data_IF_940074663887
#
_entry.id   IF_940074663887
#
_cell.length_a   1.000
_cell.length_b   1.000
_cell.length_c   1.000
_cell.angle_alpha   90.00
_cell.angle_beta   90.00
_cell.angle_gamma   90.00
#
_symmetry.space_group_name_H-M   'P 1'
#
loop_
_entity.id
_entity.type
_entity.pdbx_description
1 polymer ?
#
# COMPACT_ATOMS: atom_id res chain seq x y z
N UNK A 1 39.42 28.08 -54.80
CA UNK A 1 39.32 29.10 -55.69
C UNK A 1 37.19 29.25 -55.36
N UNK A 2 37.25 30.42 -55.27
CA UNK A 2 35.91 31.48 -55.76
C UNK A 2 35.15 31.47 -54.42
N UNK A 3 34.78 32.18 -53.81
CA UNK A 3 34.44 33.37 -53.47
C UNK A 3 34.00 34.01 -52.47
N UNK A 4 34.04 34.53 -51.80
CA UNK A 4 33.55 35.67 -50.50
C UNK A 4 32.66 36.48 -51.48
N UNK A 5 31.40 37.11 -51.18
CA UNK A 5 30.62 38.34 -51.15
C UNK A 5 29.93 38.91 -50.52
N UNK A 6 30.72 39.55 -49.34
CA UNK A 6 30.60 40.52 -48.54
C UNK A 6 29.31 41.27 -48.84
N UNK A 7 28.37 41.85 -48.35
CA UNK A 7 27.47 42.68 -48.26
C UNK A 7 26.85 43.70 -47.20
N UNK A 8 27.92 44.61 -47.15
CA UNK A 8 27.14 45.85 -46.07
C UNK A 8 25.87 46.44 -46.77
N UNK A 9 24.92 47.11 -45.86
CA UNK A 9 23.96 48.21 -45.52
C UNK A 9 23.43 48.42 -44.45
N UNK A 10 24.14 49.14 -43.83
CA UNK A 10 23.32 50.22 -43.25
C UNK A 10 21.67 50.57 -42.88
N UNK A 11 21.49 50.83 -41.51
CA UNK A 11 21.64 51.91 -40.78
C UNK A 11 19.84 52.80 -40.79
N UNK A 12 19.57 53.13 -39.72
CA UNK A 12 19.19 54.23 -39.47
C UNK A 12 17.25 53.94 -39.20
N UNK A 13 16.83 53.56 -37.98
CA UNK A 13 15.59 54.43 -37.51
C UNK A 13 15.18 54.09 -36.03
N UNK A 14 14.75 55.09 -35.34
CA UNK A 14 14.19 54.81 -33.96
C UNK A 14 13.08 53.95 -33.61
N UNK A 15 13.28 52.72 -33.12
CA UNK A 15 12.66 51.79 -32.22
C UNK A 15 11.36 52.24 -31.61
N UNK A 16 10.69 52.87 -31.86
CA UNK A 16 9.82 53.35 -30.70
C UNK A 16 9.02 52.02 -30.02
N UNK A 17 9.52 51.30 -28.77
CA UNK A 17 9.31 50.09 -28.00
C UNK A 17 7.53 50.76 -27.55
N UNK A 18 6.44 50.76 -28.38
CA UNK A 18 5.36 50.46 -27.86
C UNK A 18 5.21 49.62 -26.80
N UNK A 19 5.24 49.80 -25.15
CA UNK A 19 5.11 48.81 -24.41
C UNK A 19 3.89 48.57 -24.12
N UNK A 20 3.26 47.24 -24.60
CA UNK A 20 2.11 46.52 -24.31
C UNK A 20 1.59 46.61 -23.02
N UNK A 21 0.30 46.98 -22.43
CA UNK A 21 -0.70 46.84 -21.09
C UNK A 21 -0.04 45.37 -20.51
N UNK A 22 0.66 45.46 -19.28
CA UNK A 22 1.08 43.85 -18.41
C UNK A 22 -0.56 43.52 -18.19
N UNK A 23 -1.26 43.01 -18.70
CA UNK A 23 -2.24 41.83 -18.67
C UNK A 23 -1.66 41.26 -16.85
N UNK A 24 -3.10 41.58 -16.03
CA UNK A 24 -2.85 41.25 -14.70
C UNK A 24 -2.70 39.43 -14.78
N UNK A 25 -1.69 39.66 -14.53
CA UNK A 25 -1.35 38.19 -14.12
C UNK A 25 -2.65 37.49 -12.87
N UNK A 26 -3.45 37.06 -12.96
CA UNK A 26 -4.51 36.44 -12.37
C UNK A 26 -3.57 35.12 -11.45
N UNK A 27 -3.08 35.29 -10.34
CA UNK A 27 -2.10 34.14 -9.16
C UNK A 27 -3.40 33.85 -8.76
N UNK A 28 -4.15 32.96 -9.51
CA UNK A 28 -4.74 31.68 -9.02
C UNK A 28 -3.67 30.59 -8.60
N UNK A 29 -2.91 30.74 -7.51
CA UNK A 29 -2.23 29.99 -7.42
C UNK A 29 -2.92 28.28 -7.12
N UNK A 30 -2.42 27.68 -8.33
CA UNK A 30 -2.90 25.92 -8.03
C UNK A 30 -1.99 25.89 -6.71
N UNK A 31 -2.91 25.66 -5.63
CA UNK A 31 -2.99 25.18 -4.21
C UNK A 31 -2.45 23.94 -4.74
N UNK A 32 -1.38 23.13 -4.42
CA UNK A 32 -0.86 21.85 -4.15
C UNK A 32 -2.02 21.21 -3.31
N UNK A 33 -2.77 20.03 -4.18
CA UNK A 33 -3.54 19.68 -3.46
C UNK A 33 -2.73 18.63 -2.50
N UNK A 34 -2.54 18.96 -1.10
CA UNK A 34 -2.33 18.94 0.26
C UNK A 34 -3.44 17.79 0.83
N UNK A 35 -2.98 16.54 0.35
CA UNK A 35 -4.39 15.55 1.15
C UNK A 35 -4.07 15.96 2.62
N UNK A 36 -4.82 16.72 3.30
CA UNK A 36 -4.61 16.68 4.48
C UNK A 36 -4.82 15.24 4.96
N UNK A 37 -4.01 14.45 6.08
CA UNK A 37 -4.36 13.26 6.46
C UNK A 37 -6.17 13.54 7.25
N UNK A 38 -7.16 12.96 6.41
CA UNK A 38 -8.38 12.86 7.02
C UNK A 38 -8.74 12.17 8.06
N UNK A 39 -7.32 11.09 8.58
CA UNK A 39 -8.15 10.46 9.91
C UNK A 39 -6.42 9.94 10.22
N UNK A 40 -6.76 9.19 11.02
CA UNK A 40 -5.61 8.23 11.97
C UNK A 40 -5.85 6.72 11.95
N UNK A 41 -5.52 6.15 11.30
CA UNK A 41 -5.08 4.53 12.35
C UNK A 41 -3.94 4.44 13.08
N UNK A 42 -3.95 3.79 13.94
CA UNK A 42 -3.22 3.38 14.67
C UNK A 42 -2.22 2.14 15.23
N UNK A 43 -1.28 1.50 15.58
CA UNK A 43 -1.13 0.53 15.83
C UNK A 43 -1.19 0.02 17.19
N UNK A 44 -2.14 -1.27 17.60
CA UNK A 44 -2.58 -1.70 18.77
C UNK A 44 -2.14 -1.93 19.89
N UNK A 45 -0.50 -2.74 19.50
CA UNK A 45 -0.34 -3.79 19.98
C UNK A 45 1.36 -3.47 19.94
N UNK A 46 1.89 -3.94 20.41
CA UNK A 46 3.68 -4.64 20.13
C UNK A 46 4.62 -3.19 20.11
N UNK A 47 5.93 -3.37 19.66
CA UNK A 47 7.12 -2.77 20.47
C UNK A 47 6.31 -1.02 19.49
N UNK A 48 5.79 -0.97 18.51
CA UNK A 48 5.48 -0.06 17.88
C UNK A 48 3.89 0.92 18.42
N UNK A 49 3.25 0.05 19.86
CA UNK A 49 1.70 0.24 19.59
C UNK A 49 1.83 1.94 19.96
N UNK A 50 0.79 2.65 19.51
CA UNK A 50 0.45 3.90 19.98
C UNK A 50 0.80 5.15 18.30
N UNK A 51 1.68 4.07 17.65
CA UNK A 51 1.88 4.83 16.88
C UNK A 51 0.66 5.21 15.32
N UNK A 52 0.71 6.62 14.65
CA UNK A 52 -0.17 6.79 14.05
C UNK A 52 0.14 6.71 12.57
N UNK A 53 -0.76 6.06 12.00
CA UNK A 53 -0.37 5.81 10.77
C UNK A 53 -1.45 7.01 10.20
N UNK A 54 -0.83 7.87 8.86
CA UNK A 54 -1.66 8.70 8.47
C UNK A 54 -2.91 7.99 7.15
N UNK A 55 -4.16 8.17 7.30
CA UNK A 55 -4.78 7.58 5.97
C UNK A 55 -4.85 9.00 5.15
N UNK A 56 -4.81 8.68 3.90
CA UNK A 56 -4.69 9.56 2.87
C UNK A 56 -6.23 9.07 2.54
N UNK A 57 -6.83 9.85 1.64
CA UNK A 57 -8.50 10.07 1.43
C UNK A 57 -8.23 9.15 -0.17
N UNK A 58 -8.18 8.32 -0.04
CA UNK A 58 -8.31 7.57 -1.88
C UNK A 58 -9.29 6.50 -1.49
N UNK A 59 -9.81 6.42 -3.18
CA UNK A 59 -11.16 5.94 -3.25
C UNK A 59 -11.02 4.39 -2.70
N UNK A 60 -11.52 3.37 -1.96
CA UNK A 60 -11.10 2.12 -1.88
C UNK A 60 -10.26 2.35 -0.67
N UNK A 61 -9.57 3.17 -0.19
CA UNK A 61 -8.99 3.06 1.15
C UNK A 61 -10.15 3.18 2.75
N UNK A 62 -10.28 2.22 3.05
CA UNK A 62 -10.74 1.91 4.21
C UNK A 62 -10.01 1.58 5.37
N UNK A 63 -9.75 2.09 6.35
CA UNK A 63 -9.09 1.64 7.73
C UNK A 63 -10.12 0.30 8.23
N UNK A 64 -9.38 -0.83 8.08
CA UNK A 64 -10.25 -2.02 9.15
C UNK A 64 -10.35 -1.38 10.21
N UNK A 65 -11.50 -1.33 10.88
CA UNK A 65 -12.11 -0.99 12.33
C UNK A 65 -11.33 -1.35 13.00
N UNK A 66 -10.28 -0.75 14.01
CA UNK A 66 -10.08 -0.56 15.02
C UNK A 66 -9.94 -2.28 15.58
N UNK A 67 -11.38 -2.45 16.03
CA UNK A 67 -11.74 -3.79 16.98
C UNK A 67 -11.26 -4.85 15.65
N UNK A 68 -11.66 -4.96 14.72
CA UNK A 68 -11.89 -5.86 13.17
C UNK A 68 -10.13 -6.27 13.80
N UNK A 69 -9.06 -5.10 13.84
CA UNK A 69 -8.11 -5.64 13.65
C UNK A 69 -7.29 -6.15 15.00
N UNK A 70 -7.66 -5.68 15.90
CA UNK A 70 -7.85 -6.31 17.44
C UNK A 70 -8.11 -7.70 17.51
N UNK A 71 -9.66 -8.10 16.52
CA UNK A 71 -9.85 -9.45 16.97
C UNK A 71 -8.68 -10.20 16.01
N UNK A 72 -8.48 -9.71 15.09
CA UNK A 72 -7.29 -10.85 13.82
C UNK A 72 -6.32 -11.00 14.95
N UNK A 73 -5.58 -10.03 15.15
CA UNK A 73 -4.00 -9.77 15.84
C UNK A 73 -4.08 -10.70 17.39
N UNK A 74 -5.31 -10.55 18.24
CA UNK A 74 -5.63 -11.87 19.37
C UNK A 74 -5.25 -13.02 18.60
N UNK A 75 -5.96 -13.42 17.46
CA UNK A 75 -5.85 -14.81 16.50
C UNK A 75 -4.67 -15.10 15.93
N UNK A 76 -3.59 -14.07 15.97
CA UNK A 76 -2.29 -14.31 15.00
C UNK A 76 -1.20 -14.31 16.27
N UNK A 77 -1.59 -13.74 17.66
CA UNK A 77 -0.57 -13.81 18.31
C UNK A 77 0.36 -15.14 18.47
N UNK A 78 -0.31 -16.59 18.48
CA UNK A 78 0.65 -17.61 18.74
C UNK A 78 1.68 -17.69 17.60
N UNK A 79 1.29 -16.83 16.54
CA UNK A 79 2.13 -17.95 15.10
C UNK A 79 3.12 -16.49 14.53
N UNK A 80 3.10 -15.19 15.22
CA UNK A 80 3.84 -13.86 14.86
C UNK A 80 4.98 -13.53 15.27
N UNK A 81 5.42 -14.75 16.42
CA UNK A 81 6.79 -14.44 16.76
C UNK A 81 7.59 -14.74 15.47
N UNK A 82 8.37 -14.32 14.85
CA UNK A 82 9.84 -15.08 13.69
C UNK A 82 8.99 -15.31 12.55
N UNK A 83 8.07 -14.67 12.64
CA UNK A 83 6.90 -15.08 11.12
C UNK A 83 8.13 -13.98 9.72
N UNK A 84 7.34 -14.66 8.76
CA UNK A 84 7.31 -13.88 7.52
C UNK A 84 5.96 -13.37 7.09
N UNK A 85 6.30 -11.87 7.17
CA UNK A 85 4.75 -11.90 6.32
C UNK A 85 4.47 -10.66 5.43
N UNK A 86 4.02 -11.20 4.30
CA UNK A 86 2.97 -10.50 3.82
C UNK A 86 2.09 -9.73 3.42
N UNK A 87 1.94 -8.36 2.86
CA UNK A 87 0.52 -7.86 2.97
C UNK A 87 0.31 -7.55 1.84
N UNK A 88 -0.34 -7.62 0.81
CA UNK A 88 -0.27 -8.00 -0.40
C UNK A 88 -1.31 -6.51 -1.30
N UNK A 89 -2.11 -5.86 -0.02
CA UNK A 89 -2.45 -4.70 -0.73
C UNK A 89 -2.70 -3.71 0.32
N UNK A 90 -1.44 -3.00 0.86
CA UNK A 90 -0.75 -2.64 1.86
C UNK A 90 -1.45 -1.71 2.36
N UNK A 91 -1.96 -0.77 1.56
CA UNK A 91 -2.70 0.95 1.94
C UNK A 91 -1.78 1.67 2.81
N UNK A 92 -2.32 1.64 4.09
CA UNK A 92 -1.75 2.41 5.38
C UNK A 92 -0.55 1.76 5.84
N UNK A 93 -0.52 0.28 5.03
CA UNK A 93 0.36 -0.92 6.26
C UNK A 93 -0.18 -0.85 7.65
N UNK A 94 -1.68 -1.03 7.55
CA UNK A 94 -1.75 -1.15 9.03
C UNK A 94 -1.93 -2.60 9.69
N UNK A 95 -2.14 -3.42 8.80
CA UNK A 95 -1.77 -5.14 8.78
C UNK A 95 -0.25 -5.61 9.01
N UNK A 96 0.38 -5.00 7.99
CA UNK A 96 1.94 -5.29 7.86
C UNK A 96 2.81 -4.76 9.11
N UNK A 97 2.34 -3.44 9.26
CA UNK A 97 3.71 -2.70 10.84
C UNK A 97 3.24 -3.33 11.78
N UNK A 98 1.41 -3.63 11.81
CA UNK A 98 0.82 -4.11 13.26
C UNK A 98 1.75 -5.81 13.82
N UNK A 99 1.94 -6.48 12.37
CA UNK A 99 2.56 -7.80 12.49
C UNK A 99 3.91 -7.46 12.80
N UNK A 100 4.96 -6.47 12.10
CA UNK A 100 6.18 -6.49 13.30
C UNK A 100 6.05 -6.41 13.98
N UNK A 101 5.58 -5.16 14.42
CA UNK A 101 5.23 -4.43 15.92
C UNK A 101 5.13 -5.46 16.87
N UNK A 102 4.33 -6.72 16.61
CA UNK A 102 3.85 -7.75 17.52
C UNK A 102 4.93 -8.86 17.39
N UNK A 103 5.93 -8.58 17.10
CA UNK A 103 7.27 -10.03 16.70
C UNK A 103 7.26 -10.78 15.20
N UNK A 104 6.86 -10.17 14.65
CA UNK A 104 7.07 -10.71 13.21
C UNK A 104 8.91 -10.48 12.79
N UNK A 105 9.31 -11.33 12.11
CA UNK A 105 10.64 -11.15 11.78
C UNK A 105 10.59 -10.15 10.86
N UNK A 106 9.69 -9.92 9.88
CA UNK A 106 9.97 -9.02 8.71
C UNK A 106 9.01 -8.93 8.11
N UNK A 107 8.38 -8.06 7.19
CA UNK A 107 7.26 -7.71 6.41
C UNK A 107 7.42 -7.21 4.91
N UNK A 108 6.72 -7.62 3.81
CA UNK A 108 6.74 -7.23 3.01
C UNK A 108 5.42 -6.59 2.29
N UNK A 109 5.66 -5.56 2.35
CA UNK A 109 4.21 -4.43 2.28
C UNK A 109 4.03 -4.32 0.50
N UNK A 110 2.87 -4.64 -0.24
CA UNK A 110 3.27 -4.33 -1.71
C UNK A 110 1.67 -3.14 -1.66
N UNK A 111 2.34 -1.92 -2.70
CA UNK A 111 1.49 -0.72 -2.49
C UNK A 111 1.34 -0.36 -3.73
N UNK A 112 0.48 -0.10 -4.65
CA UNK A 112 0.39 -0.12 -5.97
C UNK A 112 0.73 1.78 -5.90
N UNK A 113 -0.22 2.73 -5.44
CA UNK A 113 -0.36 3.99 -5.24
C UNK A 113 1.40 4.88 -4.65
N UNK A 114 2.09 5.46 -5.60
CA UNK A 114 3.21 5.95 -5.25
C UNK A 114 3.06 6.59 -4.00
N UNK A 115 2.21 7.46 -3.78
CA UNK A 115 2.14 8.73 -2.31
C UNK A 115 1.88 7.25 -1.26
N UNK A 116 1.03 6.31 -1.28
CA UNK A 116 0.61 5.46 0.03
C UNK A 116 2.24 5.08 0.34
N UNK A 117 2.53 4.45 -0.96
CA UNK A 117 3.72 3.86 -1.13
C UNK A 117 5.21 4.52 -0.02
N UNK A 118 5.50 5.62 -0.94
CA UNK A 118 6.51 6.41 -0.16
C UNK A 118 6.20 6.86 1.44
N UNK A 119 4.77 6.96 1.58
CA UNK A 119 4.18 7.32 3.04
C UNK A 119 4.82 6.27 3.80
N UNK A 120 4.69 4.84 3.79
CA UNK A 120 4.78 3.68 4.19
C UNK A 120 6.44 3.96 4.20
N UNK A 121 7.14 4.05 3.61
CA UNK A 121 8.76 3.68 3.62
C UNK A 121 9.53 4.83 4.70
N UNK A 122 8.92 6.09 4.25
CA UNK A 122 8.99 7.07 5.04
C UNK A 122 9.04 7.06 7.02
N UNK A 123 7.72 5.98 6.84
CA UNK A 123 6.79 5.59 8.25
C UNK A 123 7.97 4.31 9.03
N UNK A 124 8.34 3.27 7.98
CA UNK A 124 9.24 2.46 8.37
C UNK A 124 10.24 3.52 8.67
N UNK A 125 11.10 3.96 8.62
CA UNK A 125 12.31 4.69 8.46
C UNK A 125 12.06 5.47 9.95
N UNK A 126 11.01 5.62 10.37
CA UNK A 126 11.05 6.61 11.27
C UNK A 126 11.08 5.89 12.22
N UNK A 127 10.30 4.42 12.04
CA UNK A 127 10.43 3.21 13.65
C UNK A 127 11.21 2.68 14.16
N UNK A 128 11.78 2.34 15.62
CA UNK A 128 13.00 1.79 15.87
C UNK A 128 12.91 0.11 15.31
N UNK A 129 13.82 -0.13 14.29
CA UNK A 129 13.95 -1.60 13.86
C UNK A 129 13.39 -1.51 12.89
N UNK A 130 12.71 -0.37 11.90
CA UNK A 130 11.63 -0.55 10.83
C UNK A 130 12.37 -1.28 9.51
N UNK A 131 13.72 -1.44 9.57
CA UNK A 131 14.97 -1.98 8.84
C UNK A 131 14.01 -3.88 8.64
N UNK A 132 13.14 -4.32 9.48
CA UNK A 132 12.26 -5.16 9.14
C UNK A 132 10.89 -5.15 7.91
N UNK A 133 10.69 -4.10 7.86
CA UNK A 133 9.49 -3.54 6.80
C UNK A 133 10.47 -3.45 5.46
N UNK A 134 9.98 -3.33 4.60
CA UNK A 134 9.89 -3.90 3.30
C UNK A 134 8.89 -3.16 2.70
N UNK A 135 8.66 -1.76 1.87
CA UNK A 135 7.62 -1.69 1.07
C UNK A 135 8.13 -1.30 -0.76
N UNK A 136 7.07 -2.38 -1.48
CA UNK A 136 7.61 -2.66 -2.54
C UNK A 136 6.39 -1.79 -3.25
N UNK A 137 6.44 -1.23 -4.22
CA UNK A 137 5.46 0.12 -5.14
C UNK A 137 5.78 -1.28 -6.26
N UNK A 138 4.87 -1.53 -6.45
CA UNK A 138 4.00 -2.42 -7.10
C UNK A 138 2.34 -3.00 -7.55
N UNK A 139 2.07 -3.02 -8.45
CA UNK A 139 0.65 -4.02 -8.34
C UNK A 139 0.91 -5.18 -8.13
N UNK A 140 0.05 -5.46 -7.01
CA UNK A 140 -0.12 -6.91 -6.26
C UNK A 140 0.42 -8.39 -7.14
N UNK A 141 -0.19 -8.28 -8.09
CA UNK A 141 -0.46 -9.50 -8.72
C UNK A 141 0.60 -9.54 -9.98
N UNK A 142 0.97 -8.67 -10.73
CA UNK A 142 2.22 -8.76 -11.21
C UNK A 142 3.92 -8.75 -10.51
N UNK A 143 3.94 -8.29 -9.06
CA UNK A 143 4.76 -8.74 -8.18
C UNK A 143 4.48 -10.04 -7.92
N UNK A 144 3.44 -10.74 -7.37
CA UNK A 144 3.32 -11.81 -7.32
C UNK A 144 4.51 -12.88 -8.22
N UNK A 145 4.30 -12.74 -9.82
CA UNK A 145 4.76 -13.42 -10.54
C UNK A 145 6.50 -13.69 -10.03
N UNK A 146 7.11 -12.90 -9.48
CA UNK A 146 8.42 -12.73 -8.98
C UNK A 146 8.75 -12.78 -7.85
N UNK A 147 7.73 -12.51 -7.27
CA UNK A 147 7.97 -12.71 -5.46
C UNK A 147 8.81 -13.92 -5.18
N UNK A 148 9.39 -13.80 -4.04
CA UNK A 148 9.60 -15.11 -3.63
C UNK A 148 9.29 -15.61 -2.53
N UNK A 149 9.35 -17.08 -2.74
CA UNK A 149 8.19 -17.85 -1.83
C UNK A 149 8.63 -18.03 -0.34
N UNK A 150 8.19 -18.55 0.52
CA UNK A 150 8.55 -19.07 2.41
C UNK A 150 7.77 -18.22 2.74
N UNK A 151 6.70 -17.18 2.97
CA UNK A 151 6.15 -16.33 3.54
C UNK A 151 4.91 -17.19 4.26
N UNK A 152 5.11 -16.87 5.75
CA UNK A 152 4.46 -17.90 6.75
C UNK A 152 3.04 -17.21 6.63
N UNK A 153 2.59 -15.77 6.47
CA UNK A 153 1.16 -15.35 6.83
C UNK A 153 1.12 -14.34 6.01
N UNK A 154 0.52 -14.15 5.03
CA UNK A 154 -0.17 -13.54 3.84
C UNK A 154 -1.40 -12.78 4.25
N UNK A 155 -1.69 -11.17 4.05
CA UNK A 155 -2.58 -10.43 4.48
C UNK A 155 -3.16 -10.34 2.84
N UNK A 156 -4.74 -10.46 2.84
CA UNK A 156 -5.59 -10.36 0.88
C UNK A 156 -6.76 -9.57 1.26
N UNK A 157 -6.18 -8.13 1.44
CA UNK A 157 -7.61 -7.44 1.81
C UNK A 157 -6.97 -6.68 0.43
N UNK A 158 -7.88 -6.98 -0.93
CA UNK A 158 -7.96 -5.98 -1.64
C UNK A 158 -8.85 -4.69 -1.91
N UNK A 159 -9.08 -3.64 -2.70
CA UNK A 159 -10.16 -2.99 -2.99
C UNK A 159 -11.31 -3.38 -3.28
N UNK A 160 -12.26 -3.08 -2.25
CA UNK A 160 -13.81 -3.81 -2.84
C UNK A 160 -14.48 -3.33 -4.56
N UNK A 161 -13.93 -2.48 -5.30
CA UNK A 161 -14.17 -2.06 -6.36
C UNK A 161 -13.63 -3.07 -7.38
N UNK A 162 -12.44 -3.82 -7.21
CA UNK A 162 -11.91 -4.99 -8.32
C UNK A 162 -12.28 -6.07 -7.74
N UNK A 163 -12.61 -7.45 -8.79
CA UNK A 163 -12.58 -8.71 -8.93
C UNK A 163 -11.14 -8.93 -8.76
N UNK A 164 -10.25 -8.59 -7.39
CA UNK A 164 -8.98 -8.94 -7.62
C UNK A 164 -8.68 -10.10 -6.83
N UNK A 165 -9.53 -10.96 -5.73
CA UNK A 165 -9.76 -11.97 -4.40
C UNK A 165 -9.50 -13.38 -5.46
N UNK A 166 -10.08 -13.53 -6.35
CA UNK A 166 -9.70 -14.83 -6.82
C UNK A 166 -8.33 -15.08 -7.56
N UNK A 167 -8.08 -13.83 -8.22
CA UNK A 167 -6.66 -13.89 -8.97
C UNK A 167 -5.34 -13.97 -7.95
N UNK A 168 -5.44 -12.59 -6.88
CA UNK A 168 -4.67 -12.72 -5.70
C UNK A 168 -4.57 -14.14 -4.55
N UNK A 169 -5.85 -14.88 -4.49
CA UNK A 169 -5.61 -15.64 -3.58
C UNK A 169 -4.97 -16.94 -4.82
N UNK A 170 -5.19 -17.18 -5.97
CA UNK A 170 -4.31 -17.89 -6.63
C UNK A 170 -2.90 -17.87 -6.89
N UNK A 171 -2.67 -17.09 -6.69
CA UNK A 171 -0.76 -16.60 -6.91
C UNK A 171 -0.42 -16.10 -5.82
N UNK A 172 -1.13 -15.94 -4.69
CA UNK A 172 -0.13 -15.74 -3.49
C UNK A 172 0.21 -17.01 -2.81
N UNK A 173 -1.05 -18.23 -3.48
CA UNK A 173 -1.05 -19.77 -2.59
C UNK A 173 0.26 -20.33 -3.25
N UNK A 174 1.19 -20.13 -3.99
CA UNK A 174 2.37 -20.52 -4.41
C UNK A 174 3.64 -19.96 -3.69
N UNK A 175 3.12 -18.84 -2.69
CA UNK A 175 4.32 -18.40 -2.28
C UNK A 175 4.15 -18.46 -0.70
N UNK A 176 3.35 -19.32 -0.01
CA UNK A 176 3.08 -19.22 0.92
C UNK A 176 3.99 -20.70 1.59
N UNK A 177 4.45 -20.97 2.83
CA UNK A 177 5.03 -21.71 3.32
C UNK A 177 3.77 -23.09 3.93
N UNK A 178 4.28 -24.37 3.76
CA UNK A 178 3.20 -25.53 3.65
C UNK A 178 2.43 -25.33 5.19
N UNK A 179 2.62 -24.46 6.07
CA UNK A 179 2.59 -24.70 7.35
C UNK A 179 1.72 -23.01 7.80
N UNK A 180 1.39 -22.56 6.48
CA UNK A 180 1.18 -20.66 6.31
C UNK A 180 -0.23 -20.71 6.92
N UNK A 181 -0.87 -19.28 6.87
CA UNK A 181 -1.56 -18.33 7.60
C UNK A 181 -2.26 -17.75 6.25
N UNK A 182 -3.49 -17.98 6.34
CA UNK A 182 -3.93 -16.50 5.44
C UNK A 182 -5.07 -15.92 5.76
N UNK A 183 -5.02 -14.66 5.68
CA UNK A 183 -6.38 -13.84 5.80
C UNK A 183 -7.00 -13.38 4.51
N UNK A 184 -8.33 -13.32 4.94
CA UNK A 184 -8.57 -12.37 3.69
C UNK A 184 -9.98 -11.81 4.27
N UNK A 185 -9.96 -10.61 3.79
CA UNK A 185 -11.26 -9.61 3.94
C UNK A 185 -11.94 -9.51 2.98
N UNK A 186 -13.07 -9.61 2.67
CA UNK A 186 -13.92 -9.18 1.44
C UNK A 186 -15.16 -8.36 2.55
N UNK A 187 -16.15 -7.76 1.19
CA UNK A 187 -17.44 -7.57 0.96
C UNK A 187 -17.98 -8.27 2.30
N UNK A 188 -19.03 -8.46 3.01
CA UNK A 188 -20.47 -9.34 3.83
C UNK A 188 -21.16 -10.25 2.77
N UNK A 189 -21.12 -9.48 1.44
CA UNK A 189 -22.30 -9.78 0.36
C UNK A 189 -20.96 -11.11 -0.54
N UNK A 190 -20.23 -10.73 -0.35
CA UNK A 190 -19.01 -12.24 -1.19
C UNK A 190 -18.89 -12.97 -0.09
N UNK A 191 -18.88 -14.27 -0.79
CA UNK A 191 -18.56 -15.42 -0.28
C UNK A 191 -17.28 -15.96 -1.22
N UNK A 192 -16.36 -15.68 -0.24
CA UNK A 192 -14.61 -15.72 -1.10
C UNK A 192 -13.93 -16.67 -0.21
N UNK A 193 -13.71 -17.94 -0.94
CA UNK A 193 -12.75 -18.77 -0.28
C UNK A 193 -11.48 -19.07 -1.00
N UNK A 194 -9.94 -19.14 -0.24
CA UNK A 194 -9.01 -20.05 -1.36
C UNK A 194 -9.24 -21.32 -1.96
N UNK A 195 -7.88 -21.57 -2.62
CA UNK A 195 -8.12 -22.85 -3.16
C UNK A 195 -7.96 -24.50 -1.93
N UNK A 196 -8.80 -25.12 -2.53
CA UNK A 196 -9.00 -26.61 -1.87
C UNK A 196 -6.91 -26.28 -1.14
N UNK A 197 -7.03 -26.89 0.02
CA UNK A 197 -5.96 -27.23 0.82
C UNK A 197 -6.11 -26.23 1.97
N UNK A 198 -6.65 -25.33 1.86
CA UNK A 198 -7.03 -24.27 3.26
C UNK A 198 -8.23 -24.57 4.01
N UNK A 199 -7.92 -24.48 4.93
CA UNK A 199 -8.98 -24.89 6.28
C UNK A 199 -9.10 -23.30 7.03
N UNK A 200 -10.73 -23.46 7.45
CA UNK A 200 -10.89 -21.96 7.88
C UNK A 200 -10.76 -22.40 9.59
N UNK A 201 -9.83 -21.62 9.84
CA UNK A 201 -9.62 -21.44 11.07
C UNK A 201 -10.51 -20.74 12.28
N UNK A 202 -10.82 -19.03 11.76
CA UNK A 202 -11.28 -18.66 12.40
C UNK A 202 -11.93 -17.38 11.49
N UNK A 203 -13.04 -17.24 11.70
CA UNK A 203 -13.81 -16.08 11.06
C UNK A 203 -15.04 -14.78 11.95
N UNK A 204 -15.15 -13.85 11.83
CA UNK A 204 -15.75 -13.07 11.84
C UNK A 204 -16.41 -12.26 10.69
N UNK A 205 -17.65 -10.91 11.49
CA UNK A 205 -18.22 -10.49 10.27
C UNK A 205 -18.48 -9.08 11.13
N UNK A 206 -18.80 -7.88 10.25
CA UNK A 206 -19.20 -6.68 10.59
C UNK A 206 -20.67 -6.74 10.16
N UNK A 207 -21.64 -5.15 9.85
CA UNK A 207 -22.01 -4.51 8.54
C UNK A 207 -21.97 -4.72 7.68
N UNK A 208 -20.28 -4.51 7.29
CA UNK A 208 -19.96 -4.51 5.58
C UNK A 208 -19.15 -5.39 5.26
N UNK A 209 -18.56 -5.95 6.03
CA UNK A 209 -16.83 -6.76 5.81
C UNK A 209 -17.29 -7.70 6.57
N UNK A 210 -16.89 -9.17 5.83
CA UNK A 210 -16.04 -10.31 6.15
C UNK A 210 -14.60 -10.73 6.53
N UNK A 211 -14.22 -11.14 7.67
CA UNK A 211 -12.76 -11.63 7.70
C UNK A 211 -12.42 -13.16 7.80
N UNK A 212 -11.64 -13.61 7.38
CA UNK A 212 -11.65 -15.06 7.95
C UNK A 212 -10.09 -15.18 7.94
N UNK A 213 -9.46 -16.42 8.97
CA UNK A 213 -8.38 -16.38 9.01
C UNK A 213 -8.36 -18.39 8.50
N UNK A 214 -7.24 -18.77 7.44
CA UNK A 214 -7.13 -19.78 7.37
C UNK A 214 -5.56 -20.71 7.65
N UNK A 215 -5.91 -21.46 8.02
CA UNK A 215 -4.60 -22.16 8.06
C UNK A 215 -4.28 -23.52 7.21
N UNK A 216 -3.09 -23.34 5.91
CA UNK A 216 -2.49 -24.39 5.45
C UNK A 216 -2.97 -25.99 6.28
N UNK A 217 -3.97 -26.48 5.22
CA UNK A 217 -4.24 -27.97 5.76
C UNK A 217 -2.81 -28.96 5.42
N UNK A 218 -2.08 -29.89 6.53
CA UNK A 218 -1.19 -30.79 6.04
C UNK A 218 -2.31 -31.89 5.41
N UNK A 219 -2.26 -32.19 3.98
CA UNK A 219 -2.11 -33.16 2.90
C UNK A 219 -2.50 -34.52 3.82
#
# INVERSE_FOLDING_TARGET
MVEEKAMRIADNGPHVITRLPALPMNRSALKPASGRPTGAVRIIGGEWRGTRLPVLDRDGLRPSADRVRETLFNWLQPMLPGARVLDLFAGTGALGLEAVSRGAREAVLVERDPQLAESLRQLAAKLRGGGRVQVVRADALIWLQTASSGFDLAFVDPPFAGELWGPALAAVDGRLCENAWLYVESPVSRTIAPAPGWRPHREGKTREVRYALYRRGQA
#
